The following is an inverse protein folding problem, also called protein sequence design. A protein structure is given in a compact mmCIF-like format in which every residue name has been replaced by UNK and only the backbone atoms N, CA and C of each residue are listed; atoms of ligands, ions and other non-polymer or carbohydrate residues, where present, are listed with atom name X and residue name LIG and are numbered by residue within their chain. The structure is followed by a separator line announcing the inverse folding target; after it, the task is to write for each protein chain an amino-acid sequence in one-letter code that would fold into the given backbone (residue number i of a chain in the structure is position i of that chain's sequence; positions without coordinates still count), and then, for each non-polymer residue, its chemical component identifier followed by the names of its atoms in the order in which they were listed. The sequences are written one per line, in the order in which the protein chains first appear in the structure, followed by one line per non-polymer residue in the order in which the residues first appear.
data_IF_170791924291
#
_entry.id   IF_170791924291
#
_cell.length_a   1.000
_cell.length_b   1.000
_cell.length_c   1.000
_cell.angle_alpha   90.00
_cell.angle_beta   90.00
_cell.angle_gamma   90.00
#
_symmetry.space_group_name_H-M   'P 1'
#
loop_
_entity.id
_entity.type
_entity.pdbx_description
1 polymer ?
#
# COMPACT_ATOMS: atom_id res chain seq x y z
N UNK A 1 -18.98 -14.60 -7.54
CA UNK A 1 -18.93 -14.30 -6.16
C UNK A 1 -18.81 -12.61 -5.53
N UNK A 2 -19.29 -12.42 -4.30
CA UNK A 2 -19.30 -11.26 -4.39
C UNK A 2 -18.06 -10.72 -3.37
N UNK A 3 -17.76 -9.47 -3.03
CA UNK A 3 -16.38 -9.08 -2.34
C UNK A 3 -16.17 -9.75 -1.26
N UNK A 4 -17.48 -9.89 -0.55
CA UNK A 4 -17.19 -10.95 1.09
C UNK A 4 -16.49 -12.55 1.08
N UNK A 5 -17.57 -12.93 0.04
CA UNK A 5 -16.89 -13.85 -0.24
C UNK A 5 -15.60 -14.35 -0.33
N UNK A 6 -15.10 -13.64 -1.48
CA UNK A 6 -13.32 -13.49 -1.94
C UNK A 6 -13.09 -13.39 -0.83
N UNK A 7 -13.17 -11.98 0.03
CA UNK A 7 -12.41 -12.05 1.55
C UNK A 7 -12.31 -13.29 2.18
N UNK A 8 -13.57 -13.63 2.38
CA UNK A 8 -13.62 -14.69 3.54
C UNK A 8 -12.83 -15.99 2.78
N UNK A 9 -12.75 -16.23 1.74
CA UNK A 9 -12.15 -17.56 1.13
C UNK A 9 -10.59 -17.71 1.12
N UNK A 10 -10.31 -16.36 1.10
CA UNK A 10 -8.79 -16.01 1.02
C UNK A 10 -8.69 -16.02 2.38
N UNK A 11 -8.72 -15.07 3.07
CA UNK A 11 -8.61 -14.72 5.41
C UNK A 11 -8.72 -16.32 5.57
N UNK A 12 -9.47 -17.25 5.27
CA UNK A 12 -9.98 -18.50 5.98
C UNK A 12 -8.73 -19.62 5.29
N UNK A 13 -8.02 -19.15 4.17
CA UNK A 13 -7.47 -20.00 3.66
C UNK A 13 -6.03 -20.50 4.13
N UNK A 14 -5.44 -18.74 4.48
CA UNK A 14 -4.46 -18.08 5.35
C UNK A 14 -4.45 -18.10 7.05
N UNK A 15 -5.61 -18.15 7.10
CA UNK A 15 -5.75 -18.27 8.83
C UNK A 15 -5.48 -19.86 9.19
N UNK A 16 -5.90 -20.90 8.42
CA UNK A 16 -5.65 -22.05 8.62
C UNK A 16 -4.32 -22.84 7.96
N UNK A 17 -4.10 -22.14 7.13
CA UNK A 17 -3.18 -22.96 6.23
C UNK A 17 -1.37 -22.32 6.08
N UNK A 18 -1.12 -21.14 6.98
CA UNK A 18 -0.28 -20.38 6.87
C UNK A 18 1.27 -21.20 7.51
N UNK A 19 0.76 -22.02 8.60
CA UNK A 19 1.73 -22.38 9.41
C UNK A 19 2.35 -23.55 8.56
N UNK A 20 1.80 -24.04 8.05
CA UNK A 20 2.06 -25.14 7.06
C UNK A 20 2.58 -24.82 5.87
N UNK A 21 2.96 -23.12 5.40
CA UNK A 21 3.09 -23.10 3.85
C UNK A 21 4.49 -22.53 4.25
N UNK A 22 4.67 -22.89 3.16
CA UNK A 22 6.86 -22.80 3.52
C UNK A 22 6.62 -22.52 2.12
N UNK A 23 7.78 -21.23 1.64
CA UNK A 23 7.91 -20.42 0.60
C UNK A 23 8.39 -20.94 -0.34
N UNK A 24 8.02 -21.49 -1.95
CA UNK A 24 8.33 -21.87 -3.09
C UNK A 24 8.90 -20.30 -4.11
N UNK A 25 9.93 -21.13 -5.17
CA UNK A 25 10.45 -19.81 -6.04
C UNK A 25 9.64 -18.82 -6.24
N UNK A 26 9.68 -18.01 -5.87
CA UNK A 26 8.57 -16.20 -5.65
C UNK A 26 9.35 -15.28 -6.86
N UNK A 27 8.27 -15.18 -7.87
CA UNK A 27 8.94 -14.19 -8.90
C UNK A 27 8.54 -12.39 -8.91
N UNK A 28 9.63 -11.64 -9.47
CA UNK A 28 9.04 -10.24 -8.60
C UNK A 28 9.46 -9.54 -10.87
N UNK A 29 8.79 -8.46 -10.67
CA UNK A 29 9.01 -7.58 -11.84
C UNK A 29 9.45 -6.39 -11.39
N UNK A 30 10.16 -5.92 -12.09
CA UNK A 30 11.08 -4.46 -11.61
C UNK A 30 9.85 -3.49 -12.23
N UNK A 31 10.00 -2.29 -10.98
CA UNK A 31 8.91 -1.24 -11.32
C UNK A 31 9.60 -0.39 -12.05
N UNK A 32 8.41 -0.05 -12.63
CA UNK A 32 9.09 0.95 -13.89
C UNK A 32 8.59 2.63 -13.06
N UNK A 33 9.64 3.15 -13.02
CA UNK A 33 8.79 4.62 -12.18
C UNK A 33 8.52 5.52 -13.47
N UNK A 34 7.80 6.55 -13.28
CA UNK A 34 7.19 7.47 -13.89
C UNK A 34 8.27 8.33 -14.70
N UNK A 35 8.26 8.88 -15.52
CA UNK A 35 9.22 9.49 -16.39
C UNK A 35 8.37 11.20 -16.19
N UNK A 36 9.60 11.59 -15.66
CA UNK A 36 9.22 12.94 -15.01
C UNK A 36 10.74 13.91 -14.62
N UNK A 37 10.28 15.01 -14.71
CA UNK A 37 11.53 16.05 -14.56
C UNK A 37 12.26 15.86 -12.78
N UNK A 38 11.39 15.53 -12.37
CA UNK A 38 11.61 15.70 -10.73
C UNK A 38 10.84 14.61 -9.78
N UNK A 39 11.53 14.26 -8.95
CA UNK A 39 10.77 13.18 -7.88
C UNK A 39 11.05 13.81 -6.74
N UNK A 40 9.83 13.14 -5.60
CA UNK A 40 9.31 13.28 -4.11
C UNK A 40 10.48 13.87 -3.24
N UNK A 41 11.66 13.29 -3.41
CA UNK A 41 13.28 13.76 -2.73
C UNK A 41 13.86 14.62 -3.15
N UNK A 42 13.54 15.11 -4.49
CA UNK A 42 13.83 16.57 -5.30
C UNK A 42 13.44 17.79 -4.31
N UNK A 43 11.84 17.26 -4.03
CA UNK A 43 11.21 18.21 -3.53
C UNK A 43 11.28 18.50 -2.28
N UNK A 44 11.80 17.06 -1.30
CA UNK A 44 12.13 17.09 0.19
C UNK A 44 13.35 18.14 0.49
N UNK A 45 14.64 17.87 -1.01
CA UNK A 45 15.49 18.68 -1.10
C UNK A 45 15.64 20.00 -0.61
N UNK A 46 14.94 20.65 -1.71
CA UNK A 46 14.26 22.27 -1.83
C UNK A 46 13.59 22.47 -0.69
N UNK A 47 12.48 21.69 0.17
CA UNK A 47 12.10 22.15 1.54
C UNK A 47 13.23 22.32 2.63
N UNK A 48 14.20 21.12 2.54
CA UNK A 48 15.02 21.70 3.63
C UNK A 48 15.84 22.76 2.93
N UNK A 49 16.19 23.23 1.66
CA UNK A 49 17.19 24.39 1.72
C UNK A 49 16.60 25.77 2.19
N UNK A 50 14.89 25.80 2.14
CA UNK A 50 14.53 26.50 2.42
C UNK A 50 13.64 26.88 4.12
N UNK A 51 14.00 25.59 4.46
CA UNK A 51 14.40 25.81 6.13
C UNK A 51 15.22 26.46 6.75
N UNK A 52 16.22 26.31 6.11
CA UNK A 52 17.80 26.79 6.50
C UNK A 52 17.47 28.03 6.25
N UNK A 53 17.06 28.71 5.02
CA UNK A 53 16.74 30.10 5.01
C UNK A 53 15.96 30.67 6.24
N UNK A 54 14.91 30.42 6.45
CA UNK A 54 14.23 30.69 7.68
C UNK A 54 13.66 31.85 7.87
N UNK A 55 13.38 32.63 6.89
CA UNK A 55 12.46 33.82 6.14
C UNK A 55 11.29 33.21 6.21
N UNK A 56 9.89 33.83 6.14
CA UNK A 56 8.84 34.21 5.91
C UNK A 56 8.49 33.58 4.68
N UNK A 57 9.12 33.90 3.57
CA UNK A 57 9.03 33.58 2.28
C UNK A 57 9.81 32.21 1.75
N UNK A 58 10.95 31.82 2.26
CA UNK A 58 11.41 30.54 2.80
C UNK A 58 10.13 29.57 3.26
N UNK A 59 10.30 29.55 4.78
CA UNK A 59 9.06 29.26 5.18
C UNK A 59 7.51 28.19 4.45
N UNK A 60 7.18 29.83 3.86
CA UNK A 60 6.00 29.39 2.58
C UNK A 60 6.41 28.48 1.52
N UNK A 61 7.77 28.71 1.36
CA UNK A 61 8.58 27.59 -0.25
C UNK A 61 8.63 26.60 0.30
N UNK A 62 8.88 25.78 1.85
CA UNK A 62 8.92 24.74 2.37
C UNK A 62 7.96 23.95 2.41
N UNK A 63 6.65 24.61 2.56
CA UNK A 63 5.22 23.80 2.68
C UNK A 63 4.97 23.66 1.10
N UNK A 64 5.43 24.38 0.38
CA UNK A 64 4.51 24.24 -0.31
C UNK A 64 5.87 22.88 -1.49
N UNK A 65 6.53 22.54 -1.08
CA UNK A 65 7.80 21.62 -1.39
C UNK A 65 7.26 20.35 -0.75
N UNK A 66 6.76 20.42 0.18
CA UNK A 66 6.80 19.09 1.34
C UNK A 66 5.53 18.30 1.07
N UNK A 67 4.52 19.26 -0.07
CA UNK A 67 3.55 19.28 -0.05
C UNK A 67 3.65 18.02 -1.75
N UNK A 68 4.20 18.71 -2.73
CA UNK A 68 4.98 18.28 -3.93
C UNK A 68 5.28 17.16 -3.63
N UNK A 69 6.00 16.93 -2.77
CA UNK A 69 6.70 15.79 -2.12
C UNK A 69 5.92 14.72 -2.04
N UNK A 70 5.10 14.81 -0.86
CA UNK A 70 3.64 13.42 -0.85
C UNK A 70 3.20 13.24 -1.87
N UNK A 71 2.40 14.24 -2.77
CA UNK A 71 1.63 14.33 -3.49
C UNK A 71 2.78 13.18 -4.89
N UNK A 72 3.64 13.71 -4.93
CA UNK A 72 4.41 12.75 -6.00
C UNK A 72 4.92 11.50 -5.68
N UNK A 73 5.00 11.65 -4.48
CA UNK A 73 5.51 9.95 -3.76
C UNK A 73 4.15 8.87 -4.13
N UNK A 74 3.22 9.61 -3.15
CA UNK A 74 1.74 8.86 -3.62
C UNK A 74 1.27 8.61 -4.83
N UNK A 75 1.84 9.44 -6.44
CA UNK A 75 1.58 9.57 -7.68
C UNK A 75 2.59 8.34 -8.26
N UNK A 76 3.57 8.13 -7.60
CA UNK A 76 4.89 7.12 -7.85
C UNK A 76 4.23 5.96 -6.98
N UNK A 77 4.32 5.52 -5.83
CA UNK A 77 3.28 4.57 -5.63
C UNK A 77 2.38 4.49 -6.61
N UNK A 78 1.52 4.73 -6.75
CA UNK A 78 0.20 3.66 -7.51
C UNK A 78 0.86 3.54 -9.04
N UNK A 79 1.77 4.16 -9.71
CA UNK A 79 2.48 4.18 -10.87
C UNK A 79 3.02 2.67 -11.04
N UNK A 80 3.63 2.48 -9.51
CA UNK A 80 4.41 1.74 -10.01
C UNK A 80 3.49 0.36 -9.59
N UNK A 81 2.37 0.20 -9.06
CA UNK A 81 1.24 -0.89 -9.49
C UNK A 81 0.59 -0.85 -10.04
N UNK A 82 0.93 0.11 -11.21
CA UNK A 82 -0.03 -0.08 -12.65
C UNK A 82 -0.95 0.50 -12.43
N UNK A 83 -1.41 1.35 -11.25
CA UNK A 83 -2.98 1.62 -10.68
C UNK A 83 -3.42 3.32 -11.28
N UNK A 84 -2.38 3.68 -11.71
CA UNK A 84 -1.94 5.56 -12.26
C UNK A 84 -3.23 5.54 -13.40
N UNK A 85 -3.30 4.49 -14.26
CA UNK A 85 -4.53 4.80 -15.22
C UNK A 85 -5.86 4.68 -14.37
N UNK A 86 -6.15 3.87 -13.44
CA UNK A 86 -7.13 4.08 -12.62
C UNK A 86 -7.15 5.28 -11.78
N UNK A 87 -6.68 5.53 -11.32
CA UNK A 87 -6.43 7.08 -10.86
C UNK A 87 -7.04 8.28 -11.19
N UNK A 88 -6.10 8.27 -12.81
CA UNK A 88 -6.24 9.01 -14.14
C UNK A 88 -7.72 9.16 -14.52
N UNK A 89 -8.34 8.05 -14.41
CA UNK A 89 -9.47 7.81 -15.39
C UNK A 89 -10.68 8.48 -14.16
N UNK A 90 -10.57 8.19 -12.57
CA UNK A 90 -11.30 8.06 -11.95
C UNK A 90 -11.29 9.30 -11.11
N UNK A 91 -10.11 10.27 -11.42
CA UNK A 91 -9.72 11.44 -10.73
C UNK A 91 -9.80 11.41 -9.06
N UNK A 92 -9.22 10.04 -8.65
CA UNK A 92 -9.22 10.35 -7.43
C UNK A 92 -8.60 11.00 -6.54
N UNK A 93 -9.46 11.47 -5.86
CA UNK A 93 -8.42 12.53 -4.75
C UNK A 93 -7.87 11.97 -3.60
N UNK A 94 -6.84 13.28 -2.97
CA UNK A 94 -5.67 12.80 -2.23
C UNK A 94 -6.36 12.15 -1.01
N UNK A 95 -7.69 12.22 -0.49
CA UNK A 95 -8.18 11.28 0.83
C UNK A 95 -8.64 10.16 0.53
N UNK A 96 -8.86 10.07 -0.64
CA UNK A 96 -9.07 8.65 -1.19
C UNK A 96 -7.87 7.81 -1.76
N UNK A 97 -6.73 8.10 -1.85
CA UNK A 97 -5.32 7.84 -1.97
C UNK A 97 -4.75 7.31 -0.56
N UNK A 98 -5.09 8.44 0.22
CA UNK A 98 -4.84 7.95 1.85
C UNK A 98 -5.73 6.83 2.41
N UNK A 99 -6.94 7.02 1.90
CA UNK A 99 -7.54 5.76 2.46
C UNK A 99 -7.25 4.41 1.84
N UNK A 100 -6.78 4.35 1.22
CA UNK A 100 -6.52 3.31 0.34
C UNK A 100 -4.57 2.50 1.09
N UNK A 101 -3.77 3.62 0.92
CA UNK A 101 -2.78 3.40 1.89
C UNK A 101 -2.66 2.45 3.26
N UNK A 102 -4.10 3.39 3.75
CA UNK A 102 -4.33 2.63 4.75
C UNK A 102 -4.85 1.34 4.96
N UNK A 103 -5.76 1.14 4.07
CA UNK A 103 -6.64 -0.38 3.40
C UNK A 103 -5.52 -1.34 3.47
N UNK A 104 -4.44 -0.97 2.95
CA UNK A 104 -3.47 -2.03 2.76
C UNK A 104 -2.40 -1.88 4.02
N UNK A 105 -2.45 -1.44 5.00
CA UNK A 105 -1.77 -0.82 6.24
C UNK A 105 -0.41 -0.93 6.32
N UNK A 106 -0.14 -0.25 5.00
CA UNK A 106 1.49 0.83 5.15
C UNK A 106 1.23 1.96 6.29
N UNK A 107 0.71 2.37 6.78
CA UNK A 107 0.33 3.09 7.15
C UNK A 107 -0.96 3.13 8.60
N UNK A 108 -0.54 3.49 10.00
CA UNK A 108 -1.83 3.74 10.49
C UNK A 108 -2.78 4.69 10.14
N UNK A 109 -4.52 4.56 10.53
CA UNK A 109 -5.27 5.30 10.20
C UNK A 109 -4.54 6.78 11.08
N UNK A 110 -4.25 6.64 11.97
CA UNK A 110 -4.10 7.77 13.12
C UNK A 110 -2.94 8.57 12.08
N UNK A 111 -1.60 7.61 11.92
CA UNK A 111 -0.79 8.37 11.07
C UNK A 111 -1.34 9.26 9.95
N UNK A 112 -2.07 8.44 9.05
CA UNK A 112 -2.45 9.60 7.91
C UNK A 112 -3.54 10.26 8.27
N UNK A 113 -4.37 10.52 9.12
CA UNK A 113 -5.14 11.45 9.93
C UNK A 113 -4.14 12.66 10.51
N UNK A 114 -2.83 12.34 11.41
CA UNK A 114 -2.22 13.65 11.52
C UNK A 114 -1.32 14.01 10.35
N UNK A 115 -1.03 13.19 9.40
CA UNK A 115 -0.30 13.81 8.25
C UNK A 115 -1.44 14.72 7.36
N UNK A 116 -3.06 14.69 7.33
CA UNK A 116 -3.73 15.18 6.81
C UNK A 116 -4.10 16.91 7.10
N UNK A 117 -4.28 16.38 8.66
CA UNK A 117 -4.56 17.00 9.97
C UNK A 117 -3.22 18.58 9.50
N UNK A 118 -2.36 18.20 9.58
CA UNK A 118 -1.22 19.09 9.65
C UNK A 118 -0.78 19.80 8.34
N UNK A 119 -1.19 18.53 6.66
CA UNK A 119 -1.42 19.61 6.07
C UNK A 119 -2.29 20.60 5.73
N UNK A 120 -3.79 20.20 6.11
CA UNK A 120 -4.76 21.34 6.18
C UNK A 120 -4.48 22.72 6.73
N UNK A 121 -4.25 22.37 8.11
CA UNK A 121 -3.60 23.20 8.83
C UNK A 121 -2.71 24.36 8.29
N UNK A 122 -1.36 23.85 7.47
CA UNK A 122 -0.55 24.87 6.90
C UNK A 122 -1.05 24.68 5.53
N UNK A 123 -2.53 24.58 4.98
CA UNK A 123 -2.22 25.24 4.30
C UNK A 123 -3.99 26.21 4.11
N UNK A 124 -4.65 26.26 5.18
CA UNK A 124 -5.83 26.85 5.06
C UNK A 124 -5.66 28.01 6.47
N UNK A 125 -5.04 27.99 7.16
CA UNK A 125 -5.18 28.56 8.65
C UNK A 125 -4.05 30.10 7.92
N UNK A 126 -3.47 30.74 6.87
CA UNK A 126 -3.10 31.57 6.70
C UNK A 126 -2.54 32.35 7.51
N UNK A 127 -1.77 31.33 8.38
CA UNK A 127 -0.76 31.90 9.64
C UNK A 127 0.43 31.11 9.08
N UNK A 128 1.57 32.45 9.50
CA UNK A 128 2.95 32.17 9.47
C UNK A 128 3.36 31.01 10.30
N UNK A 129 3.98 29.81 9.71
CA UNK A 129 4.51 28.58 10.23
C UNK A 129 5.41 28.91 11.78
N UNK A 130 5.79 28.70 12.75
CA UNK A 130 6.36 28.33 13.27
C UNK A 130 7.34 27.32 12.93
N UNK A 131 9.02 28.13 13.25
CA UNK A 131 9.84 27.02 12.50
C UNK A 131 9.96 25.36 13.16
N UNK A 132 9.48 25.53 14.54
CA UNK A 132 9.38 24.17 15.17
C UNK A 132 8.07 22.99 14.97
N UNK A 133 7.23 23.63 14.57
CA UNK A 133 5.67 23.02 13.66
C UNK A 133 5.95 22.40 12.10
N UNK A 134 7.25 22.96 11.22
CA UNK A 134 7.88 23.11 10.06
C UNK A 134 8.61 21.56 10.11
N UNK A 135 9.60 21.79 11.00
CA UNK A 135 10.45 21.15 11.11
C UNK A 135 9.68 19.37 11.77
N UNK A 136 8.76 19.67 12.48
CA UNK A 136 8.44 17.95 13.15
C UNK A 136 7.28 17.34 11.56
N UNK A 137 6.92 18.50 10.63
CA UNK A 137 5.92 18.45 9.72
C UNK A 137 7.15 18.02 8.45
N UNK A 138 8.23 18.47 8.52
CA UNK A 138 9.52 17.74 7.60
C UNK A 138 9.72 16.41 7.80
N UNK A 139 9.66 16.23 8.98
CA UNK A 139 10.36 15.14 9.57
C UNK A 139 9.07 13.90 9.20
N UNK A 140 8.25 14.36 9.98
CA UNK A 140 6.70 13.39 9.10
C UNK A 140 6.38 13.21 7.16
N UNK A 141 6.52 14.31 6.76
CA UNK A 141 6.70 14.12 5.82
C UNK A 141 7.89 12.72 4.93
N UNK A 142 9.30 13.16 5.23
CA UNK A 142 10.27 12.46 5.41
C UNK A 142 10.28 10.98 5.57
N UNK A 143 9.76 10.41 6.65
CA UNK A 143 9.18 9.15 7.61
C UNK A 143 8.04 8.50 6.53
N UNK A 144 6.59 9.50 5.80
CA UNK A 144 6.52 8.96 4.65
C UNK A 144 6.49 8.40 4.06
N UNK A 145 7.86 9.27 2.80
CA UNK A 145 7.92 9.35 2.13
C UNK A 145 9.14 7.61 1.79
N UNK A 146 9.77 7.22 3.36
CA UNK A 146 10.73 6.41 3.37
C UNK A 146 9.73 4.96 3.22
N UNK A 147 8.62 5.28 4.16
CA UNK A 147 7.66 4.38 4.47
C UNK A 147 6.99 3.58 3.24
N UNK A 148 6.82 4.68 1.96
CA UNK A 148 6.25 4.36 0.29
C UNK A 148 7.23 3.57 -0.31
N UNK A 149 8.66 4.22 -0.21
CA UNK A 149 9.75 3.39 -0.87
C UNK A 149 10.33 2.27 -0.23
N UNK A 150 9.74 1.72 0.78
CA UNK A 150 10.18 0.64 1.18
C UNK A 150 8.74 -0.46 0.94
N UNK A 151 7.55 0.54 1.14
CA UNK A 151 6.50 -0.69 0.71
C UNK A 151 6.39 -0.80 -0.78
N UNK A 152 6.80 0.40 -2.03
CA UNK A 152 7.39 -0.15 -3.02
C UNK A 152 7.95 -1.17 -3.03
N UNK A 153 9.11 -1.03 -2.65
CA UNK A 153 10.10 -2.74 -2.68
C UNK A 153 9.72 -3.57 -2.07
N UNK A 154 8.98 -3.55 -0.91
CA UNK A 154 8.56 -4.87 -1.07
C UNK A 154 7.63 -5.25 -1.82
N UNK A 155 6.96 -4.64 -2.22
CA UNK A 155 5.74 -5.31 -3.63
C UNK A 155 6.58 -5.27 -5.08
N UNK A 156 7.63 -5.20 -5.02
CA UNK A 156 8.66 -5.59 -5.84
C UNK A 156 8.43 -7.03 -6.24
N UNK A 157 8.37 -7.76 -5.37
CA UNK A 157 7.79 -9.13 -4.98
C UNK A 157 6.56 -9.28 -5.26
N UNK A 158 6.01 -9.38 -6.45
CA UNK A 158 4.47 -8.97 -6.54
C UNK A 158 3.36 -10.47 -6.89
N UNK A 159 4.49 -10.96 -6.81
CA UNK A 159 4.07 -12.85 -6.50
C UNK A 159 4.67 -13.53 -5.55
N UNK A 160 3.43 -14.28 -4.63
CA UNK A 160 3.86 -15.29 -3.49
C UNK A 160 3.52 -16.44 -3.93
N UNK A 161 4.72 -17.52 -3.89
CA UNK A 161 4.35 -19.11 -4.49
C UNK A 161 4.74 -19.55 -2.80
N UNK A 162 3.08 -20.41 -2.24
CA UNK A 162 3.56 -20.71 -0.99
C UNK A 162 3.17 -22.79 -1.30
N UNK A 163 4.12 -23.16 -0.24
CA UNK A 163 3.35 -25.06 -0.44
C UNK A 163 3.51 -25.18 0.82
N UNK A 164 2.62 -26.26 0.99
CA UNK A 164 2.37 -27.03 1.85
C UNK A 164 3.06 -28.19 1.71
N UNK A 165 4.35 -29.05 2.59
CA UNK A 165 5.15 -29.95 2.07
C UNK A 165 4.44 -31.20 2.79
N UNK A 166 3.11 -30.95 3.49
CA UNK A 166 2.85 -32.14 4.31
C UNK A 166 1.17 -32.41 3.21
N UNK A 167 1.22 -31.74 2.38
CA UNK A 167 -0.18 -32.00 1.19
C UNK A 167 -0.47 -33.45 0.87
N UNK A 168 -1.33 -33.80 0.67
CA UNK A 168 -1.75 -34.95 0.52
C UNK A 168 -2.13 -35.43 -0.93
N UNK A 169 -2.07 -33.94 -1.33
CA UNK A 169 -2.29 -33.55 -3.22
C UNK A 169 -1.68 -32.82 -3.60
N UNK A 170 -1.41 -32.61 -4.84
CA UNK A 170 -0.75 -31.46 -5.90
C UNK A 170 -1.54 -30.16 -5.86
N UNK A 171 -2.73 -30.28 -5.46
CA UNK A 171 -4.15 -29.78 -5.73
C UNK A 171 -4.11 -28.42 -4.65
N UNK A 172 -4.02 -29.00 -3.11
CA UNK A 172 -3.52 -28.97 -1.72
C UNK A 172 -2.63 -28.20 -0.91
N UNK A 173 -1.42 -29.08 -2.09
CA UNK A 173 -0.06 -28.38 -1.50
C UNK A 173 0.48 -27.24 -2.21
N UNK A 174 -0.19 -26.16 -2.78
CA UNK A 174 0.17 -25.06 -3.37
C UNK A 174 -0.76 -23.94 -3.78
N UNK A 175 -0.26 -22.37 -3.30
CA UNK A 175 -0.99 -21.46 -3.31
C UNK A 175 -0.08 -20.31 -4.06
N UNK A 176 -0.38 -19.28 -4.58
CA UNK A 176 0.10 -18.02 -5.24
C UNK A 176 -0.55 -17.03 -4.97
N UNK A 177 -0.38 -16.01 -4.70
CA UNK A 177 -0.73 -14.80 -4.62
C UNK A 177 -0.11 -13.71 -5.66
N UNK A 178 -1.19 -13.05 -6.33
CA UNK A 178 -0.22 -12.18 -7.19
C UNK A 178 -0.24 -10.90 -7.21
N UNK A 179 -0.37 -9.95 -7.13
CA UNK A 179 -0.98 -8.33 -7.96
C UNK A 179 0.03 -9.05 -9.78
N UNK A 180 -1.37 -9.20 -10.13
CA UNK A 180 -0.54 -8.78 -11.84
C UNK A 180 -1.21 -7.63 -12.54
N UNK A 181 0.13 -7.28 -13.09
CA UNK A 181 0.34 -5.45 -13.53
C UNK A 181 0.41 -5.37 -14.92
N UNK A 182 0.39 -7.12 -15.39
CA UNK A 182 0.28 -6.97 -17.14
C UNK A 182 -1.49 -6.93 -17.79
N UNK A 183 -2.07 -7.36 -16.52
CA UNK A 183 -3.55 -6.81 -16.79
C UNK A 183 -3.98 -5.30 -16.85
N UNK A 184 -4.83 -4.62 -17.88
CA UNK A 184 -5.17 -3.20 -17.82
C UNK A 184 -6.43 -2.93 -17.75
N UNK A 185 -7.23 -2.42 -16.34
CA UNK A 185 -6.48 -2.52 -15.24
C UNK A 185 -5.35 -3.44 -14.42
N UNK A 186 -4.66 -3.36 -13.68
CA UNK A 186 -4.08 -4.36 -12.91
C UNK A 186 -5.24 -5.17 -12.02
N UNK A 187 -4.80 -6.29 -11.75
CA UNK A 187 -6.04 -7.48 -10.99
C UNK A 187 -4.76 -8.13 -10.05
N UNK A 188 -5.77 -8.15 -8.24
CA UNK A 188 -4.74 -9.31 -8.09
C UNK A 188 -5.72 -10.64 -8.19
N UNK A 189 -4.63 -11.46 -8.15
CA UNK A 189 -4.90 -12.89 -8.53
C UNK A 189 -4.88 -14.01 -6.89
N UNK A 190 -5.48 -14.83 -6.67
CA UNK A 190 -5.14 -15.96 -5.68
C UNK A 190 -5.51 -16.95 -6.76
N UNK A 191 -4.72 -17.98 -6.20
CA UNK A 191 -5.27 -19.22 -7.33
C UNK A 191 -4.76 -20.49 -6.19
N UNK A 192 -5.29 -21.55 -5.73
CA UNK A 192 -5.23 -22.70 -5.13
C UNK A 192 -4.96 -23.84 -5.91
N UNK A 193 -3.60 -24.32 -5.68
CA UNK A 193 -2.99 -25.83 -6.53
C UNK A 193 -2.35 -25.36 -7.72
N UNK A 194 -1.38 -26.32 -8.53
CA UNK A 194 -0.57 -25.97 -9.47
C UNK A 194 -1.46 -25.43 -11.03
N UNK A 195 -2.44 -25.39 -10.85
CA UNK A 195 -3.22 -24.73 -12.31
C UNK A 195 -4.09 -23.69 -11.51
N UNK A 196 -4.41 -22.75 -12.63
CA UNK A 196 -5.14 -21.69 -13.12
C UNK A 196 -6.26 -22.01 -12.69
N UNK A 197 -7.17 -22.65 -12.73
CA UNK A 197 -8.41 -23.70 -12.61
C UNK A 197 -9.09 -22.79 -11.80
N UNK A 198 -8.49 -22.86 -10.58
CA UNK A 198 -9.30 -22.47 -9.56
C UNK A 198 -9.03 -21.10 -8.69
N UNK A 199 -8.73 -20.60 -10.16
CA UNK A 199 -8.00 -18.68 -9.94
C UNK A 199 -9.21 -17.58 -9.40
N UNK A 200 -9.53 -17.07 -8.10
CA UNK A 200 -10.25 -15.91 -7.87
C UNK A 200 -9.14 -14.87 -8.50
N UNK A 201 -10.34 -14.15 -9.20
CA UNK A 201 -9.47 -12.75 -9.96
C UNK A 201 -10.11 -11.33 -9.16
N UNK A 202 -9.31 -10.84 -8.91
CA UNK A 202 -10.26 -9.08 -8.05
C UNK A 202 -9.75 -8.05 -8.77
N UNK A 203 -10.56 -7.39 -9.51
CA UNK A 203 -10.36 -6.25 -10.06
C UNK A 203 -10.35 -4.65 -9.12
N UNK A 204 -9.63 -3.86 -9.31
CA UNK A 204 -9.88 -2.55 -8.55
C UNK A 204 -11.10 -2.08 -8.52
N UNK A 205 -12.18 -2.08 -9.07
CA UNK A 205 -13.53 -1.94 -8.98
C UNK A 205 -13.76 -2.57 -7.76
N UNK A 206 -13.44 -3.43 -7.36
CA UNK A 206 -13.85 -4.64 -6.15
C UNK A 206 -12.79 -3.81 -4.86
N UNK A 207 -12.39 -2.45 -4.77
CA UNK A 207 -11.64 -1.53 -3.84
C UNK A 207 -11.54 -2.32 -2.28
N UNK A 208 -12.42 -2.71 -1.82
CA UNK A 208 -11.87 -3.53 -0.11
C UNK A 208 -11.75 -4.72 -0.43
N UNK A 209 -12.22 -5.45 -1.63
CA UNK A 209 -11.75 -7.03 -1.73
C UNK A 209 -9.78 -6.74 -2.56
N UNK A 210 -9.91 -5.81 -3.39
CA UNK A 210 -8.53 -5.98 -4.03
C UNK A 210 -7.89 -5.17 -3.11
N UNK A 211 -7.76 -4.15 -2.03
CA UNK A 211 -6.80 -3.84 -1.02
C UNK A 211 -6.52 -4.55 0.01
N UNK A 212 -7.69 -5.47 0.11
CA UNK A 212 -7.71 -6.81 1.69
C UNK A 212 -6.50 -7.75 1.02
N UNK A 213 -6.64 -8.02 -0.75
CA UNK A 213 -5.49 -8.90 -0.98
C UNK A 213 -4.50 -8.64 -0.98
N UNK A 214 -4.44 -7.55 -1.54
CA UNK A 214 -2.60 -6.35 -1.83
C UNK A 214 -1.71 -6.60 -0.54
N UNK A 215 -2.75 -6.02 0.46
CA UNK A 215 -2.44 -6.02 2.07
C UNK A 215 -2.13 -7.76 2.16
N UNK A 216 -2.56 -8.69 2.19
CA UNK A 216 -2.23 -10.28 2.45
C UNK A 216 -1.15 -10.21 1.50
N UNK A 217 -0.74 -9.75 0.39
CA UNK A 217 0.41 -9.70 -0.36
C UNK A 217 1.94 -9.65 0.44
N UNK A 218 1.73 -7.94 0.53
CA UNK A 218 2.33 -7.16 1.15
C UNK A 218 2.79 -7.69 2.85
N UNK A 219 2.15 -8.31 3.84
CA UNK A 219 2.40 -8.91 4.69
C UNK A 219 3.24 -10.52 4.66
N UNK A 220 2.44 -11.59 3.55
CA UNK A 220 3.54 -12.34 3.18
C UNK A 220 4.69 -11.72 2.56
N UNK A 221 4.98 -10.63 2.05
CA UNK A 221 6.49 -9.91 1.76
C UNK A 221 7.52 -9.92 2.86
N UNK A 222 6.92 -9.92 4.07
CA UNK A 222 7.57 -9.11 5.26
C UNK A 222 7.58 -10.30 6.08
N UNK A 223 6.52 -11.21 5.99
CA UNK A 223 7.13 -12.55 6.65
C UNK A 223 8.32 -13.16 6.44
N UNK A 224 8.91 -13.60 7.68
CA UNK A 224 10.48 -14.11 7.99
C UNK A 224 11.10 -13.58 7.90
N UNK A 225 10.79 -12.03 7.17
CA UNK A 225 11.81 -11.01 7.55
C UNK A 225 11.53 -10.15 8.57
N UNK A 226 10.79 -10.18 8.80
CA UNK A 226 10.46 -8.74 9.68
C UNK A 226 9.46 -9.20 10.81
N UNK A 227 8.30 -9.63 10.41
CA UNK A 227 7.34 -10.54 11.15
C UNK A 227 7.16 -11.82 11.14
N UNK A 228 6.48 -12.27 11.76
CA UNK A 228 6.04 -13.76 12.63
C UNK A 228 4.74 -14.01 11.90
N UNK A 229 4.32 -15.24 11.58
CA UNK A 229 3.34 -15.51 10.63
C UNK A 229 1.63 -15.53 11.77
N UNK A 230 2.08 -15.58 13.08
CA UNK A 230 1.28 -15.30 13.62
C UNK A 230 0.89 -13.37 13.59
N UNK A 231 1.70 -12.68 13.65
CA UNK A 231 1.98 -11.44 13.38
C UNK A 231 0.72 -11.61 11.86
N UNK A 232 1.02 -11.87 10.90
CA UNK A 232 0.61 -11.67 9.40
C UNK A 232 -0.83 -12.15 9.87
N UNK A 233 -1.70 -13.86 10.73
CA UNK A 233 -2.77 -13.81 11.30
C UNK A 233 -3.50 -13.05 11.71
N UNK A 234 -2.92 -12.09 12.30
CA UNK A 234 -3.40 -11.33 13.88
C UNK A 234 -3.53 -10.12 12.49
N UNK A 235 -3.15 -9.53 11.56
CA UNK A 235 -3.37 -8.22 11.41
C UNK A 235 -4.26 -8.48 10.06
N UNK A 236 -4.32 -9.76 9.39
CA UNK A 236 -5.22 -9.81 8.26
C UNK A 236 -6.89 -10.14 9.12
N UNK A 237 -6.38 -11.17 10.38
CA UNK A 237 -7.56 -10.76 11.12
C UNK A 237 -8.71 -9.57 11.48
N UNK A 238 -8.08 -8.63 11.85
CA UNK A 238 -8.54 -7.41 12.05
C UNK A 238 -9.00 -6.72 10.92
N UNK A 239 -8.36 -6.72 9.82
CA UNK A 239 -8.63 -6.23 9.11
C UNK A 239 -10.25 -6.90 7.93
N UNK A 240 -9.98 -7.71 8.32
CA UNK A 240 -11.24 -9.30 7.55
C UNK A 240 -12.62 -8.49 8.66
N UNK A 241 -12.78 -8.50 10.45
CA UNK A 241 -13.40 -8.41 11.05
C UNK A 241 -14.16 -6.94 10.89
N UNK A 242 -13.08 -6.22 10.41
CA UNK A 242 -13.73 -4.85 9.81
C UNK A 242 -14.45 -4.74 8.52
N UNK A 243 -13.72 -5.30 7.44
CA UNK A 243 -14.61 -5.78 6.47
C UNK A 243 -15.98 -6.18 6.13
N UNK A 244 -15.61 -7.14 7.07
CA UNK A 244 -16.88 -7.93 7.09
C UNK A 244 -18.21 -7.09 7.94
N UNK A 245 -18.00 -6.29 8.70
CA UNK A 245 -18.74 -5.31 9.50
C UNK A 245 -19.52 -4.15 8.62
N UNK A 246 -18.45 -3.96 7.67
CA UNK A 246 -18.89 -2.73 6.30
C UNK A 246 -19.70 -3.31 5.29
N UNK A 247 -19.07 -4.75 5.05
CA UNK A 247 -20.03 -5.29 3.96
C UNK A 247 -21.63 -5.61 4.42
N UNK A 248 -21.49 -6.51 5.60
CA UNK A 248 -22.64 -6.72 6.38
C UNK A 248 -23.72 -5.70 6.81
N UNK A 249 -23.41 -4.38 6.69
CA UNK A 249 -24.13 -3.38 6.73
C UNK A 249 -25.35 -2.67 5.51
N UNK A 250 -25.21 -3.47 4.48
CA UNK A 250 -25.49 -2.93 3.52
C UNK A 250 -26.43 -4.01 2.76
#
# INVERSE_FOLDING_TARGET
MDELNKIDKLYRFLEEQIEFLDDDASWGSMFNLPEQDMYARDYLKFAENQLQIGTIESLINCISNLKRAVDCQIDIFFYTLGLNVVLKKRNLKFEKKLEFLGAIGIFSPKSLAKLNTIRNKMEHEYSIPQIIELDLYFDLVLAFIYNLETAIIVLSTDERNLYNKDGESVNDSYFTLRLDRDSEPPVMKAVWGRRDKDAIVVMFDEYRCFSFYLRCLYLLNIKDAFVSKKYVVEQMKFEYIRLYSELNKK
#
